data_IF_619481227857
#
_entry.id   IF_619481227857
#
_cell.length_a   1.000
_cell.length_b   1.000
_cell.length_c   1.000
_cell.angle_alpha   90.00
_cell.angle_beta   90.00
_cell.angle_gamma   90.00
#
_symmetry.space_group_name_H-M   'P 1'
#
loop_
_entity.id
_entity.type
_entity.pdbx_description
1 polymer ?
#
# COMPACT_ATOMS: atom_id res chain seq x y z
N UNK A 1 -41.19 66.53 42.53
CA UNK A 1 -39.96 66.49 43.33
C UNK A 1 -38.65 66.03 43.07
N UNK A 2 -37.66 66.88 42.15
CA UNK A 2 -36.89 66.27 42.07
C UNK A 2 -35.56 65.57 43.10
N UNK A 3 -35.01 64.84 42.77
CA UNK A 3 -34.04 64.27 43.39
C UNK A 3 -32.89 63.88 42.40
N UNK A 4 -31.51 64.71 42.36
CA UNK A 4 -30.49 64.39 41.40
C UNK A 4 -29.56 63.08 41.98
N UNK A 5 -29.01 62.53 41.24
CA UNK A 5 -27.99 61.67 41.56
C UNK A 5 -26.69 61.63 40.73
N UNK A 6 -26.16 61.84 41.58
CA UNK A 6 -24.57 62.18 41.77
C UNK A 6 -23.71 60.96 40.72
N UNK A 7 -23.03 61.02 39.87
CA UNK A 7 -22.12 60.22 39.38
C UNK A 7 -20.77 60.07 39.50
N UNK A 8 -20.00 59.80 40.81
CA UNK A 8 -18.65 59.57 41.25
C UNK A 8 -18.48 58.01 42.16
N UNK A 9 -17.84 57.64 41.39
CA UNK A 9 -16.67 56.30 41.96
C UNK A 9 -17.41 54.58 42.06
N UNK A 10 -16.78 54.59 41.11
CA UNK A 10 -16.32 53.01 41.55
C UNK A 10 -14.90 52.15 40.38
N UNK A 11 -14.42 52.08 40.72
CA UNK A 11 -12.41 51.91 40.30
C UNK A 11 -13.12 50.40 40.47
N UNK A 12 -13.26 49.89 39.02
CA UNK A 12 -13.15 48.41 38.89
C UNK A 12 -11.41 48.03 38.95
N UNK A 13 -10.53 47.75 39.70
CA UNK A 13 -9.19 46.92 39.47
C UNK A 13 -9.45 45.48 38.68
N UNK A 14 -8.80 46.37 37.17
CA UNK A 14 -8.68 45.39 36.18
C UNK A 14 -7.65 43.93 36.23
N UNK A 15 -7.52 43.00 37.07
CA UNK A 15 -6.84 41.95 37.18
C UNK A 15 -6.15 41.48 36.08
N UNK A 16 -5.76 41.79 35.09
CA UNK A 16 -5.01 40.95 33.89
C UNK A 16 -4.60 39.77 34.68
N UNK A 17 -5.13 38.58 33.89
CA UNK A 17 -4.76 37.57 34.75
C UNK A 17 -4.04 37.02 32.49
N UNK A 18 -2.40 36.93 33.15
CA UNK A 18 -1.25 36.60 32.47
C UNK A 18 -1.54 35.05 32.10
N UNK A 19 -1.88 34.67 30.87
CA UNK A 19 -1.94 33.29 30.66
C UNK A 19 -0.75 33.34 30.48
N UNK A 20 0.25 32.12 30.75
CA UNK A 20 1.58 31.93 30.47
C UNK A 20 1.25 30.82 29.52
N UNK A 21 1.33 31.11 27.94
CA UNK A 21 1.27 30.14 27.27
C UNK A 21 2.61 29.51 27.02
N UNK A 22 2.88 27.80 27.85
CA UNK A 22 4.12 27.50 27.53
C UNK A 22 3.64 26.89 26.37
N UNK A 23 4.63 27.33 25.12
CA UNK A 23 4.96 26.83 24.14
C UNK A 23 5.81 25.52 24.93
N UNK A 24 4.97 24.22 24.73
CA UNK A 24 5.85 22.95 24.72
C UNK A 24 6.71 22.95 23.09
N UNK A 25 7.90 23.19 23.39
CA UNK A 25 8.83 22.81 22.45
C UNK A 25 8.70 21.68 22.13
N UNK A 26 7.94 20.89 21.39
CA UNK A 26 8.17 19.58 20.92
C UNK A 26 9.22 19.36 20.54
N UNK A 27 9.78 19.20 21.42
CA UNK A 27 11.41 17.94 20.70
C UNK A 27 10.91 16.93 19.62
N UNK A 28 11.07 17.30 18.26
CA UNK A 28 11.05 16.58 17.21
C UNK A 28 11.76 15.64 17.54
N UNK A 29 11.12 14.51 17.35
CA UNK A 29 12.08 12.92 17.68
C UNK A 29 12.57 12.86 16.25
N UNK A 30 14.04 13.21 15.71
CA UNK A 30 14.57 12.78 14.43
C UNK A 30 14.34 11.35 14.52
N UNK A 31 13.08 10.55 13.31
CA UNK A 31 13.07 9.47 12.75
C UNK A 31 14.43 9.39 12.66
N UNK A 32 14.78 7.37 12.95
CA UNK A 32 16.19 7.28 12.90
C UNK A 32 16.56 7.39 11.39
N UNK A 33 17.83 7.81 11.25
CA UNK A 33 18.40 7.34 9.53
C UNK A 33 18.32 5.95 9.04
N UNK A 34 17.53 6.01 7.53
CA UNK A 34 17.66 4.61 6.85
C UNK A 34 19.14 3.91 7.03
N UNK A 35 19.49 2.65 7.76
CA UNK A 35 20.47 1.95 7.74
C UNK A 35 20.54 1.08 6.24
N UNK A 36 19.29 0.44 5.75
CA UNK A 36 19.52 -0.02 4.38
C UNK A 36 18.52 0.44 3.11
N UNK A 37 18.88 1.38 2.58
CA UNK A 37 18.13 2.01 1.54
C UNK A 37 17.75 1.63 0.06
N UNK A 38 18.49 0.55 -0.41
CA UNK A 38 18.44 -0.32 -1.36
C UNK A 38 17.18 -0.51 -1.75
N UNK A 39 16.20 -0.58 -1.25
CA UNK A 39 15.23 -0.79 -1.93
C UNK A 39 14.64 0.46 -2.25
N UNK A 40 14.82 1.90 -1.60
CA UNK A 40 13.94 3.16 -2.08
C UNK A 40 14.73 3.59 -3.03
N UNK A 41 16.51 3.43 -3.27
CA UNK A 41 16.88 3.18 -4.50
C UNK A 41 16.76 2.41 -5.91
N UNK A 42 16.57 1.60 -5.11
CA UNK A 42 16.53 0.43 -6.73
C UNK A 42 14.76 1.23 -7.39
N UNK A 43 14.16 1.81 -6.56
CA UNK A 43 12.48 2.27 -6.98
C UNK A 43 12.80 3.69 -7.75
N UNK A 44 13.96 4.26 -7.56
CA UNK A 44 14.29 5.90 -8.04
C UNK A 44 15.37 5.49 -8.58
N UNK A 45 15.64 4.22 -9.51
CA UNK A 45 16.47 3.95 -10.26
C UNK A 45 18.00 4.32 -10.31
N UNK A 46 18.75 4.52 -8.72
CA UNK A 46 19.53 4.83 -8.29
C UNK A 46 20.52 3.28 -8.28
N UNK A 47 21.80 3.70 -8.33
CA UNK A 47 22.61 2.41 -8.53
C UNK A 47 22.34 1.70 -6.51
N UNK A 48 22.41 0.65 -6.90
CA UNK A 48 22.41 -0.24 -5.75
C UNK A 48 23.38 -1.53 -5.67
N UNK A 49 23.90 -2.32 -4.79
CA UNK A 49 24.69 -3.07 -4.82
C UNK A 49 24.10 -4.26 -5.26
N UNK A 50 22.98 -4.86 -5.22
CA UNK A 50 22.32 -6.14 -5.70
C UNK A 50 20.74 -5.77 -5.70
N UNK A 51 19.74 -6.68 -6.21
CA UNK A 51 18.27 -6.55 -6.09
C UNK A 51 17.88 -6.53 -5.60
N UNK A 52 17.22 -5.40 -4.64
CA UNK A 52 16.50 -5.71 -3.12
C UNK A 52 15.30 -6.28 -3.52
N UNK A 53 14.86 -7.37 -1.94
CA UNK A 53 13.37 -8.28 -2.16
C UNK A 53 12.36 -7.85 -0.85
N UNK A 54 11.62 -7.95 -1.31
CA UNK A 54 10.23 -7.88 -0.49
C UNK A 54 9.24 -8.86 -1.25
N UNK A 55 8.18 -9.05 0.07
CA UNK A 55 7.48 -10.01 -0.47
C UNK A 55 5.51 -9.61 -0.34
N UNK A 56 4.94 -9.64 -1.37
CA UNK A 56 3.73 -9.51 -0.68
C UNK A 56 3.00 -10.37 -0.12
N UNK A 57 2.57 -9.94 1.25
CA UNK A 57 1.55 -11.08 2.28
C UNK A 57 2.57 -11.35 2.90
N UNK A 58 3.90 -10.93 3.08
CA UNK A 58 5.27 -11.24 3.81
C UNK A 58 4.69 -11.51 5.22
N UNK A 59 3.87 -10.82 5.42
CA UNK A 59 3.49 -11.23 7.02
C UNK A 59 1.88 -12.10 6.51
N UNK A 60 2.05 -13.11 6.92
CA UNK A 60 1.03 -14.20 6.54
C UNK A 60 0.87 -15.35 6.93
N UNK A 61 -0.50 -15.89 7.07
CA UNK A 61 -0.61 -17.38 7.31
C UNK A 61 0.56 -18.71 7.43
N UNK A 62 1.39 -18.02 6.44
CA UNK A 62 2.53 -19.10 6.66
C UNK A 62 3.07 -19.28 7.58
N UNK A 63 3.42 -18.13 8.02
CA UNK A 63 4.02 -18.01 9.50
C UNK A 63 3.65 -18.87 10.61
N UNK A 64 3.87 -19.37 11.19
CA UNK A 64 3.57 -20.18 12.43
C UNK A 64 3.40 -18.84 13.76
N UNK A 65 4.34 -17.58 13.78
CA UNK A 65 4.23 -16.44 14.46
C UNK A 65 3.12 -15.74 14.53
N UNK A 66 2.84 -15.64 13.06
CA UNK A 66 1.82 -14.67 12.61
C UNK A 66 0.62 -15.30 13.23
N UNK A 67 0.41 -16.62 12.66
CA UNK A 67 -0.69 -17.54 13.60
C UNK A 67 -0.73 -17.43 14.79
N UNK A 68 -0.18 -17.71 15.55
CA UNK A 68 0.14 -17.51 16.60
C UNK A 68 -0.70 -15.76 17.21
N UNK A 69 0.09 -15.33 16.59
CA UNK A 69 -0.33 -13.25 17.14
C UNK A 69 -1.85 -13.45 16.43
N UNK A 70 -2.06 -13.78 15.26
CA UNK A 70 -3.31 -13.52 14.95
C UNK A 70 -4.62 -14.26 15.47
N UNK A 71 -4.13 -15.40 16.49
CA UNK A 71 -5.05 -16.27 17.64
C UNK A 71 -5.28 -15.63 19.09
N UNK A 72 -4.50 -14.88 19.15
CA UNK A 72 -4.42 -13.90 20.49
C UNK A 72 -5.18 -12.72 20.25
N UNK A 73 -5.07 -12.42 18.98
CA UNK A 73 -6.01 -11.08 18.68
C UNK A 73 -7.43 -11.14 18.22
N UNK A 74 -7.78 -12.70 18.08
CA UNK A 74 -9.03 -13.08 17.97
C UNK A 74 -9.71 -13.41 16.46
N UNK A 75 -9.76 -12.33 15.58
CA UNK A 75 -10.70 -11.62 14.64
C UNK A 75 -9.40 -11.11 13.65
N UNK A 76 -9.51 -11.44 12.03
CA UNK A 76 -8.57 -10.24 11.51
C UNK A 76 -8.53 -8.82 11.77
N UNK A 77 -9.71 -8.44 11.81
CA UNK A 77 -10.14 -7.48 11.95
C UNK A 77 -9.46 -6.42 13.57
N UNK A 78 -9.63 -7.38 14.57
CA UNK A 78 -9.51 -7.20 15.60
C UNK A 78 -7.44 -6.62 15.66
N UNK A 79 -6.81 -7.75 14.64
CA UNK A 79 -5.14 -7.71 14.63
C UNK A 79 -5.01 -6.85 13.96
N UNK A 80 -6.05 -6.42 13.03
CA UNK A 80 -5.42 -4.93 11.60
C UNK A 80 -6.20 -3.56 12.32
N UNK A 81 -7.03 -3.49 13.15
CA UNK A 81 -7.46 -2.32 13.50
C UNK A 81 -6.59 -2.00 14.99
N UNK A 82 -6.02 -3.23 15.67
CA UNK A 82 -4.72 -2.84 17.17
C UNK A 82 -3.49 -2.58 16.47
N UNK A 83 -3.22 -1.17 16.80
CA UNK A 83 -1.48 -1.05 16.42
C UNK A 83 -0.42 -1.96 16.49
N UNK A 84 -0.49 -2.11 17.62
CA UNK A 84 0.34 -3.59 18.27
C UNK A 84 0.75 -4.69 17.81
N UNK A 85 -0.14 -5.24 17.29
CA UNK A 85 -0.53 -6.47 17.19
C UNK A 85 -0.42 -5.98 15.37
N UNK A 86 -0.66 -5.33 14.87
CA UNK A 86 -0.26 -4.82 13.10
C UNK A 86 1.05 -4.56 13.24
N UNK A 87 2.07 -3.83 14.20
CA UNK A 87 3.37 -3.72 14.48
C UNK A 87 4.19 -5.01 14.67
N UNK A 88 3.79 -5.67 15.71
CA UNK A 88 4.09 -7.30 15.73
C UNK A 88 4.04 -7.98 14.51
N UNK A 89 2.96 -8.18 13.88
CA UNK A 89 2.83 -8.75 12.79
C UNK A 89 4.09 -8.49 11.22
N UNK A 90 3.52 -7.12 11.55
CA UNK A 90 4.98 -6.53 10.12
C UNK A 90 6.25 -6.65 10.28
N UNK A 91 6.69 -6.78 11.74
CA UNK A 91 8.75 -6.97 11.97
C UNK A 91 8.70 -8.55 12.04
N UNK A 92 7.86 -9.38 12.01
CA UNK A 92 8.34 -10.84 11.96
C UNK A 92 8.97 -11.73 11.06
N UNK A 93 8.44 -11.06 9.83
CA UNK A 93 9.20 -11.93 8.90
C UNK A 93 10.72 -11.39 8.47
N UNK A 94 10.88 -9.79 9.12
CA UNK A 94 12.08 -9.25 9.32
C UNK A 94 13.38 -9.48 10.29
N UNK A 95 12.73 -10.26 10.85
CA UNK A 95 13.33 -10.78 12.33
C UNK A 95 13.75 -12.42 11.38
N UNK A 96 12.77 -13.08 10.69
CA UNK A 96 13.51 -14.28 10.10
C UNK A 96 13.85 -14.31 8.47
N UNK A 97 13.82 -13.27 7.73
CA UNK A 97 14.04 -13.22 6.65
C UNK A 97 15.18 -11.77 6.73
N UNK A 98 16.37 -11.94 5.71
CA UNK A 98 16.80 -10.70 5.75
C UNK A 98 16.24 -9.70 4.13
N UNK A 99 15.02 -9.32 4.67
CA UNK A 99 13.99 -8.89 3.34
C UNK A 99 14.80 -7.41 3.55
N UNK A 100 13.92 -6.47 2.21
CA UNK A 100 14.79 -5.38 2.17
C UNK A 100 13.93 -3.88 2.45
N UNK A 101 12.49 -4.51 3.04
CA UNK A 101 11.23 -3.24 2.88
C UNK A 101 10.71 -4.37 4.03
N UNK A 102 9.77 -3.22 4.84
CA UNK A 102 8.29 -3.76 5.51
C UNK A 102 7.50 -3.25 4.30
N UNK A 103 6.08 -3.87 4.84
CA UNK A 103 5.03 -3.47 4.68
C UNK A 103 4.15 -3.22 5.28
N UNK A 104 3.49 -2.26 5.79
CA UNK A 104 2.40 -2.27 6.52
C UNK A 104 1.39 -3.07 6.28
N UNK A 105 1.09 -3.87 7.79
CA UNK A 105 -0.36 -5.03 7.89
C UNK A 105 -1.21 -3.79 8.22
N UNK A 106 -2.60 -4.10 6.89
CA UNK A 106 -3.54 -3.58 6.70
C UNK A 106 -4.20 -4.27 5.74
N UNK A 107 -5.55 -4.03 5.09
CA UNK A 107 -6.42 -4.57 3.99
C UNK A 107 -6.50 -4.03 3.31
N UNK A 108 -6.64 -3.48 2.26
CA UNK A 108 -7.03 -2.77 1.30
C UNK A 108 -8.44 -2.11 1.20
N UNK A 109 -9.18 -2.91 1.96
CA UNK A 109 -10.77 -2.53 2.30
C UNK A 109 -10.47 -1.87 3.76
N UNK A 110 -9.93 -1.21 4.47
CA UNK A 110 -10.51 -0.66 5.25
C UNK A 110 -10.95 0.58 4.99
N UNK A 111 -10.50 1.42 3.75
CA UNK A 111 -11.32 2.78 3.35
C UNK A 111 -12.39 2.41 2.82
N UNK A 112 -12.99 2.02 2.47
CA UNK A 112 -14.59 1.31 2.35
C UNK A 112 -15.37 0.47 3.86
N UNK A 113 -14.29 0.27 4.42
CA UNK A 113 -14.76 -0.52 6.01
C UNK A 113 -15.48 1.02 6.46
N UNK A 114 -14.34 2.19 6.52
CA UNK A 114 -14.59 3.34 7.15
C UNK A 114 -15.56 4.34 6.29
N UNK A 115 -16.13 4.14 5.03
CA UNK A 115 -17.37 4.45 4.64
C UNK A 115 -18.47 3.82 5.31
N UNK A 116 -18.60 3.32 5.74
CA UNK A 116 -19.64 2.63 6.40
C UNK A 116 -19.98 1.20 6.16
N UNK A 117 -19.43 0.26 5.22
CA UNK A 117 -19.87 -0.07 4.48
C UNK A 117 -20.09 -1.95 5.14
N UNK A 118 -19.56 -1.91 6.28
CA UNK A 118 -19.45 -2.90 7.09
C UNK A 118 -18.37 -4.05 6.93
N UNK A 119 -17.30 -4.03 7.15
CA UNK A 119 -16.59 -5.59 6.44
C UNK A 119 -15.92 -6.25 7.82
N UNK A 120 -15.96 -7.66 7.21
CA UNK A 120 -15.88 -8.75 7.96
C UNK A 120 -15.22 -9.98 7.74
N UNK A 121 -14.53 -10.82 7.81
CA UNK A 121 -13.63 -11.62 7.22
C UNK A 121 -13.94 -13.20 7.56
N UNK A 122 -14.86 -13.96 6.57
CA UNK A 122 -15.66 -14.98 7.37
C UNK A 122 -14.60 -16.20 6.95
N UNK A 123 -14.35 -17.00 8.13
CA UNK A 123 -13.60 -18.24 7.38
C UNK A 123 -14.08 -19.02 6.47
N UNK A 124 -12.84 -19.33 5.23
CA UNK A 124 -12.78 -19.69 3.78
C UNK A 124 -13.70 -18.78 3.01
N UNK A 125 -14.30 -18.22 3.56
CA UNK A 125 -15.06 -17.03 2.18
C UNK A 125 -14.04 -15.59 1.84
N UNK A 126 -13.50 -15.25 2.59
CA UNK A 126 -12.93 -14.12 2.32
C UNK A 126 -13.43 -12.69 3.09
N UNK A 127 -13.08 -11.94 2.52
CA UNK A 127 -13.49 -10.51 3.01
C UNK A 127 -15.10 -10.19 2.49
N UNK A 128 -16.31 -9.88 3.36
CA UNK A 128 -17.60 -9.91 3.19
C UNK A 128 -17.78 -8.05 3.52
N UNK A 129 -19.03 -7.36 2.70
CA UNK A 129 -19.44 -6.14 3.12
C UNK A 129 -20.99 -6.69 3.57
N UNK A 130 -21.11 -6.57 4.48
CA UNK A 130 -22.87 -6.07 5.00
C UNK A 130 -23.47 -5.20 4.59
N UNK A 131 -23.14 -4.13 3.54
CA UNK A 131 -23.85 -3.34 3.28
C UNK A 131 -22.98 -2.94 1.78
N UNK A 132 -23.06 -4.04 0.96
CA UNK A 132 -22.42 -3.62 -0.63
C UNK A 132 -23.34 -2.52 -1.44
N UNK A 133 -22.58 -1.88 -2.34
CA UNK A 133 -23.37 -0.85 -3.27
C UNK A 133 -24.16 -1.38 -4.19
N UNK A 134 -25.42 -0.98 -4.41
CA UNK A 134 -26.05 -1.84 -5.03
C UNK A 134 -27.07 -0.89 -6.45
N UNK A 135 -27.31 0.04 -6.05
CA UNK A 135 -28.31 0.53 -6.81
C UNK A 135 -27.70 2.46 -6.59
N UNK A 136 -28.50 2.91 -7.43
CA UNK A 136 -28.40 4.45 -7.11
C UNK A 136 -28.14 5.23 -5.82
N UNK A 137 -29.30 4.53 -4.77
CA UNK A 137 -29.71 5.51 -3.80
C UNK A 137 -28.25 4.99 -3.25
N UNK A 138 -27.76 3.85 -3.03
CA UNK A 138 -26.72 3.39 -2.37
C UNK A 138 -25.56 4.26 -2.84
N UNK A 139 -25.06 4.57 -4.04
CA UNK A 139 -23.94 5.58 -4.78
C UNK A 139 -24.25 6.68 -4.18
N UNK A 140 -25.38 7.61 -4.68
CA UNK A 140 -25.44 8.86 -3.72
C UNK A 140 -25.24 9.56 -1.94
N UNK A 141 -25.65 8.01 -1.52
CA UNK A 141 -25.25 8.13 0.14
C UNK A 141 -23.67 8.05 0.23
N UNK A 142 -23.03 7.46 -0.92
CA UNK A 142 -21.47 7.55 -0.48
C UNK A 142 -20.92 8.96 0.30
N UNK A 143 -20.16 8.61 0.95
CA UNK A 143 -19.38 9.97 1.15
C UNK A 143 -17.60 9.87 1.48
N UNK A 144 -16.96 9.93 1.42
CA UNK A 144 -15.76 9.56 1.97
C UNK A 144 -15.71 9.90 3.08
N UNK A 145 -14.98 9.24 3.55
CA UNK A 145 -15.04 9.44 5.48
C UNK A 145 -13.97 10.32 6.08
N UNK A 146 -14.25 10.50 7.63
CA UNK A 146 -13.42 10.82 8.47
C UNK A 146 -12.20 10.09 8.59
N UNK A 147 -11.24 10.43 7.97
CA UNK A 147 -9.38 10.33 8.02
C UNK A 147 -9.69 9.33 9.47
N UNK A 148 -9.87 9.95 10.64
CA UNK A 148 -10.10 9.67 11.95
C UNK A 148 -10.74 8.50 12.54
N UNK A 149 -11.68 7.64 11.64
CA UNK A 149 -11.83 6.35 11.52
C UNK A 149 -10.90 5.28 11.08
N UNK A 150 -9.54 5.86 10.47
CA UNK A 150 -8.65 5.21 9.83
C UNK A 150 -7.31 5.31 10.88
N UNK A 151 -7.77 6.45 12.29
CA UNK A 151 -6.35 6.76 12.81
C UNK A 151 -5.65 5.20 13.02
N UNK A 152 -6.11 4.18 13.69
CA UNK A 152 -5.34 2.87 13.99
C UNK A 152 -4.49 2.72 12.59
N UNK A 153 -4.23 2.69 11.69
CA UNK A 153 -3.35 2.36 10.53
C UNK A 153 -2.40 3.46 10.73
N UNK A 154 -3.18 4.70 11.20
CA UNK A 154 -1.56 5.94 11.03
C UNK A 154 -0.82 5.61 12.64
N UNK A 155 -1.18 4.91 13.72
CA UNK A 155 -0.64 5.09 14.60
C UNK A 155 0.16 3.75 14.31
N UNK A 156 0.05 2.71 13.63
CA UNK A 156 0.22 1.47 13.27
C UNK A 156 1.64 1.88 12.42
N UNK A 157 1.56 2.58 11.48
CA UNK A 157 2.58 3.22 10.47
C UNK A 157 3.61 3.96 11.56
N UNK A 158 3.40 4.87 12.45
CA UNK A 158 4.00 5.19 13.29
C UNK A 158 4.93 4.33 14.03
N UNK A 159 4.35 3.90 14.88
CA UNK A 159 4.41 2.54 15.69
C UNK A 159 5.62 1.78 15.17
N UNK A 160 5.21 1.08 13.84
CA UNK A 160 6.38 0.23 12.85
C UNK A 160 7.88 1.28 12.25
N UNK A 161 7.32 2.07 12.50
CA UNK A 161 8.64 3.16 11.89
C UNK A 161 9.56 3.55 12.96
N UNK A 162 9.38 3.67 14.40
CA UNK A 162 10.45 3.60 15.46
C UNK A 162 10.69 2.41 15.66
N UNK A 163 9.95 1.31 15.59
CA UNK A 163 10.60 0.03 15.41
C UNK A 163 11.17 -1.08 14.81
N UNK A 164 11.36 -0.44 13.71
CA UNK A 164 12.18 -0.82 12.79
C UNK A 164 13.66 -0.23 12.79
N UNK A 165 13.62 0.86 13.80
CA UNK A 165 14.83 1.80 13.89
C UNK A 165 15.58 1.84 12.56
N UNK A 166 15.41 2.27 11.56
CA UNK A 166 16.11 2.25 10.32
C UNK A 166 16.22 0.84 9.58
N UNK A 167 16.03 0.08 10.01
CA UNK A 167 16.62 -1.11 9.76
C UNK A 167 16.40 -1.58 7.95
N UNK A 168 14.99 -1.05 7.38
CA UNK A 168 14.81 -0.91 6.21
C UNK A 168 13.38 -0.02 6.02
N UNK A 169 13.27 0.54 4.83
CA UNK A 169 12.21 1.45 4.66
C UNK A 169 10.94 0.86 5.05
N UNK A 170 9.54 1.34 5.24
CA UNK A 170 8.35 0.97 5.47
C UNK A 170 7.69 1.71 4.16
N UNK A 171 6.64 0.24 3.39
CA UNK A 171 5.85 0.90 2.64
C UNK A 171 4.33 0.97 3.22
N UNK A 172 3.70 1.91 3.16
CA UNK A 172 2.35 2.08 2.77
C UNK A 172 1.70 1.55 2.05
N UNK A 173 0.50 1.35 1.93
CA UNK A 173 -0.22 1.35 0.43
C UNK A 173 -2.25 1.01 0.68
N UNK A 174 -2.32 1.36 -0.40
CA UNK A 174 -4.01 1.52 -0.83
C UNK A 174 -4.53 0.46 -1.90
N UNK A 175 -5.93 -0.25 -1.94
CA UNK A 175 -6.40 -0.75 -3.22
C UNK A 175 -6.71 0.33 -3.94
N UNK A 176 -6.60 0.32 -4.84
CA UNK A 176 -6.97 1.28 -6.48
C UNK A 176 -8.54 1.76 -6.42
N UNK A 177 -8.94 2.52 -7.13
CA UNK A 177 -10.61 3.35 -6.89
C UNK A 177 -11.22 2.18 -7.50
N UNK A 178 -10.44 1.42 -8.83
CA UNK A 178 -11.34 0.02 -9.24
C UNK A 178 -11.61 -1.37 -8.44
N UNK A 179 -10.36 -1.39 -7.67
CA UNK A 179 -10.37 -2.81 -7.11
C UNK A 179 -11.06 -2.38 -6.12
N UNK A 180 -11.59 -1.41 -5.53
CA UNK A 180 -12.35 -1.26 -4.20
C UNK A 180 -13.28 -1.08 -4.48
N UNK A 181 -14.06 -0.23 -5.76
CA UNK A 181 -15.21 -0.65 -6.51
C UNK A 181 -15.65 -1.94 -6.68
N UNK A 182 -15.07 -2.87 -7.44
CA UNK A 182 -15.15 -3.85 -7.10
C UNK A 182 -15.74 -4.85 -6.65
N UNK A 183 -15.21 -4.49 -5.02
CA UNK A 183 -15.33 -5.16 -3.71
C UNK A 183 -16.84 -4.84 -3.23
N UNK A 184 -16.75 -3.34 -2.81
CA UNK A 184 -17.98 -2.38 -2.88
C UNK A 184 -19.04 -2.32 -3.58
N UNK A 185 -19.39 -3.47 -4.69
CA UNK A 185 -20.23 -3.30 -5.51
C UNK A 185 -20.51 -4.93 -5.58
N UNK A 186 -19.79 -5.92 -5.78
CA UNK A 186 -19.95 -7.48 -5.67
C UNK A 186 -20.15 -7.79 -3.98
N UNK A 187 -19.42 -6.88 -3.31
CA UNK A 187 -19.61 -7.32 -1.76
C UNK A 187 -18.58 -8.46 -1.14
N UNK A 188 -17.93 -9.16 -2.00
CA UNK A 188 -17.28 -10.19 -1.74
C UNK A 188 -16.01 -10.83 -2.77
N UNK A 189 -15.06 -11.42 -2.82
CA UNK A 189 -14.76 -11.70 -3.93
C UNK A 189 -15.48 -11.99 -5.20
N UNK A 190 -15.25 -12.29 -6.08
CA UNK A 190 -16.22 -12.42 -7.50
C UNK A 190 -15.11 -13.22 -8.63
N UNK A 191 -15.28 -14.25 -9.40
CA UNK A 191 -15.07 -14.85 -10.52
C UNK A 191 -15.63 -13.66 -11.68
N UNK A 192 -16.26 -13.69 -11.87
CA UNK A 192 -17.45 -13.11 -13.09
C UNK A 192 -17.39 -11.51 -12.95
N UNK A 193 -16.89 -10.83 -11.71
CA UNK A 193 -16.96 -9.12 -11.81
C UNK A 193 -18.62 -9.08 -12.40
N UNK A 194 -19.76 -9.80 -12.58
CA UNK A 194 -20.93 -9.26 -13.28
C UNK A 194 -21.95 -8.04 -12.63
N UNK A 195 -21.74 -7.95 -11.41
CA UNK A 195 -22.51 -7.04 -10.83
C UNK A 195 -21.98 -5.59 -10.86
N UNK A 196 -20.81 -5.25 -10.59
CA UNK A 196 -19.88 -4.13 -10.92
C UNK A 196 -19.78 -3.50 -12.35
N UNK A 197 -19.59 -4.57 -13.22
CA UNK A 197 -19.59 -4.57 -14.50
C UNK A 197 -20.44 -4.51 -14.92
N UNK A 198 -21.57 -4.86 -14.75
CA UNK A 198 -23.27 -4.30 -14.88
C UNK A 198 -23.21 -3.25 -14.63
N UNK A 199 -23.12 -2.81 -13.33
CA UNK A 199 -23.19 -1.43 -12.80
C UNK A 199 -22.65 -0.48 -14.25
N UNK A 200 -21.24 -0.49 -14.29
CA UNK A 200 -20.50 0.24 -15.22
C UNK A 200 -20.33 -0.12 -16.56
N UNK A 201 -21.48 -0.28 -16.77
CA UNK A 201 -22.21 -0.77 -18.47
C UNK A 201 -23.73 0.41 -18.33
N UNK A 202 -24.27 -0.31 -17.62
CA UNK A 202 -25.60 0.35 -17.37
C UNK A 202 -25.54 2.10 -17.00
N UNK A 203 -25.03 2.28 -15.99
CA UNK A 203 -24.99 3.98 -15.07
C UNK A 203 -23.49 3.82 -15.33
N UNK A 204 -22.76 4.42 -16.28
CA UNK A 204 -21.26 4.64 -16.12
C UNK A 204 -21.19 6.16 -15.43
N UNK A 205 -22.42 7.15 -14.97
CA UNK A 205 -21.88 7.96 -14.36
C UNK A 205 -22.61 7.64 -13.15
N UNK A 206 -22.99 6.42 -11.86
CA UNK A 206 -23.23 6.48 -11.07
C UNK A 206 -21.24 5.67 -10.52
N UNK A 207 -20.98 4.77 -11.52
CA UNK A 207 -19.58 4.24 -11.76
C UNK A 207 -18.23 5.25 -11.22
N UNK A 208 -18.48 6.36 -12.18
CA UNK A 208 -17.85 7.75 -12.25
C UNK A 208 -17.73 8.21 -10.72
N UNK A 209 -18.57 8.26 -10.40
CA UNK A 209 -19.00 8.93 -9.45
C UNK A 209 -18.38 8.24 -8.17
N UNK A 210 -18.87 7.22 -7.54
CA UNK A 210 -18.21 6.01 -6.40
C UNK A 210 -16.72 5.99 -7.22
N UNK A 211 -15.81 5.87 -8.49
CA UNK A 211 -14.43 5.96 -8.32
C UNK A 211 -13.72 7.15 -8.33
N UNK A 212 -14.29 8.20 -8.03
CA UNK A 212 -14.50 9.66 -7.58
C UNK A 212 -13.81 9.67 -6.17
N UNK A 213 -15.26 9.52 -5.46
CA UNK A 213 -15.07 9.48 -4.30
C UNK A 213 -13.89 8.36 -3.38
N UNK A 214 -13.72 7.13 -3.94
CA UNK A 214 -12.74 6.43 -4.07
C UNK A 214 -11.35 6.81 -4.41
N UNK A 215 -11.14 7.59 -5.15
CA UNK A 215 -9.77 8.03 -5.67
C UNK A 215 -8.96 8.94 -4.67
N UNK A 216 -10.12 9.98 -4.05
CA UNK A 216 -10.08 11.43 -3.73
C UNK A 216 -9.85 10.34 -2.05
N UNK A 217 -10.55 9.48 -1.22
CA UNK A 217 -9.93 8.64 -0.42
C UNK A 217 -8.98 8.13 -0.30
N UNK A 218 -8.66 7.26 -1.15
CA UNK A 218 -7.50 6.39 -1.71
C UNK A 218 -6.28 7.54 -1.62
N UNK A 219 -6.37 8.69 -2.08
CA UNK A 219 -5.48 9.89 -2.33
C UNK A 219 -5.05 10.60 -0.73
N UNK A 220 -6.12 10.42 0.00
CA UNK A 220 -5.91 11.17 1.71
C UNK A 220 -5.22 10.23 2.57
N UNK A 221 -5.77 8.79 2.42
CA UNK A 221 -5.42 7.86 2.81
C UNK A 221 -3.70 7.48 2.89
N UNK A 222 -3.68 7.89 1.69
CA UNK A 222 -2.01 7.46 1.49
C UNK A 222 -1.16 8.70 2.31
N UNK A 223 -1.48 9.57 2.03
CA UNK A 223 -1.05 11.47 2.18
C UNK A 223 -0.75 11.24 3.66
N UNK A 224 -1.89 10.43 4.37
CA UNK A 224 -1.89 10.48 5.97
C UNK A 224 -1.00 8.92 6.35
N UNK A 225 -0.85 8.20 5.83
CA UNK A 225 0.48 7.14 5.61
C UNK A 225 2.05 7.77 5.83
N UNK A 226 1.59 8.73 4.15
CA UNK A 226 3.12 9.15 4.20
C UNK A 226 3.96 10.17 5.40
N UNK A 227 2.65 10.98 5.89
CA UNK A 227 2.71 11.91 7.00
C UNK A 227 2.84 10.91 8.21
N UNK A 228 2.30 10.09 8.48
CA UNK A 228 2.89 9.14 10.01
C UNK A 228 4.08 8.48 9.86
N UNK A 229 4.61 8.58 8.76
CA UNK A 229 6.39 8.09 8.26
C UNK A 229 6.52 6.50 7.26
N UNK A 230 5.41 6.58 6.41
CA UNK A 230 5.47 5.67 5.13
C UNK A 230 6.79 6.16 4.07
N UNK A 231 7.73 5.52 3.78
CA UNK A 231 8.94 6.20 2.93
C UNK A 231 8.55 5.34 1.23
N UNK A 232 7.56 4.71 1.23
CA UNK A 232 6.84 4.22 -0.31
C UNK A 232 5.36 4.06 0.16
N UNK A 233 4.87 3.84 -0.73
CA UNK A 233 3.60 3.95 -0.94
C UNK A 233 3.61 3.46 -1.92
N UNK A 234 2.27 2.00 -2.30
CA UNK A 234 1.94 1.39 -3.42
C UNK A 234 0.48 0.85 -3.64
N UNK A 235 -0.11 1.57 -4.47
CA UNK A 235 -1.59 0.78 -4.94
C UNK A 235 -1.10 0.18 -5.60
N UNK A 236 -2.37 -0.93 -4.92
CA UNK A 236 -2.65 -2.38 -5.49
C UNK A 236 -4.04 -2.37 -6.56
N UNK A 237 -4.00 -2.28 -7.72
CA UNK A 237 -5.21 -3.02 -9.04
C UNK A 237 -5.30 -4.10 -9.17
N UNK A 238 -5.72 -4.96 -8.21
CA UNK A 238 -6.06 -6.01 -8.26
C UNK A 238 -6.38 -6.85 -9.34
N UNK A 239 -7.65 -6.21 -9.48
CA UNK A 239 -8.25 -6.36 -10.61
C UNK A 239 -8.84 -5.49 -12.36
N UNK A 240 -7.98 -4.84 -11.89
CA UNK A 240 -7.43 -3.90 -13.26
C UNK A 240 -7.59 -4.72 -14.75
N UNK A 241 -7.26 -6.00 -14.56
CA UNK A 241 -6.85 -7.13 -15.40
C UNK A 241 -8.07 -7.57 -15.93
N UNK A 242 -9.36 -7.55 -15.20
CA UNK A 242 -10.57 -8.06 -15.83
C UNK A 242 -11.20 -7.32 -16.63
N UNK A 243 -10.90 -5.91 -17.22
CA UNK A 243 -11.28 -4.94 -17.77
C UNK A 243 -10.62 -5.05 -19.43
N UNK A 244 -11.89 -4.92 -20.12
CA UNK A 244 -11.09 -4.85 -21.70
C UNK A 244 -10.74 -3.29 -21.64
N UNK A 245 -9.86 -3.45 -22.93
CA UNK A 245 -8.76 -1.78 -22.99
C UNK A 245 -9.36 -0.24 -22.86
N UNK A 246 -9.83 -0.23 -23.48
CA UNK A 246 -11.01 1.27 -23.35
C UNK A 246 -11.72 1.58 -21.57
N UNK A 247 -12.14 0.09 -21.61
CA UNK A 247 -12.45 0.67 -20.00
C UNK A 247 -11.70 0.32 -18.73
N UNK A 248 -10.42 0.27 -19.31
CA UNK A 248 -9.20 0.42 -18.42
C UNK A 248 -8.95 1.62 -18.21
N UNK A 249 -8.72 1.98 -19.83
CA UNK A 249 -8.22 3.16 -19.60
C UNK A 249 -8.94 4.17 -18.71
N UNK A 250 -10.39 4.19 -18.93
CA UNK A 250 -11.42 4.74 -18.37
C UNK A 250 -12.12 4.64 -17.09
N UNK A 251 -12.18 3.29 -16.28
CA UNK A 251 -12.30 2.71 -15.03
C UNK A 251 -11.11 2.62 -14.38
N UNK A 252 -10.15 2.62 -14.42
CA UNK A 252 -9.11 1.65 -13.87
C UNK A 252 -7.65 2.96 -13.66
N UNK A 253 -7.51 2.95 -14.88
CA UNK A 253 -5.91 3.63 -15.57
C UNK A 253 -6.35 5.44 -14.81
N UNK A 254 -7.27 6.01 -15.29
CA UNK A 254 -7.21 7.48 -15.04
C UNK A 254 -7.70 7.69 -13.48
N UNK A 255 -8.63 6.58 -12.62
CA UNK A 255 -8.42 7.56 -11.41
C UNK A 255 -7.22 6.59 -10.78
N UNK A 256 -6.63 6.01 -11.42
CA UNK A 256 -4.87 5.23 -11.04
C UNK A 256 -3.83 6.73 -10.84
N UNK A 257 -4.24 7.34 -12.05
CA UNK A 257 -3.26 8.90 -12.19
C UNK A 257 -3.89 9.67 -11.13
N UNK A 258 -5.24 9.93 -11.35
CA UNK A 258 -5.61 11.09 -10.26
C UNK A 258 -4.76 10.64 -8.93
N UNK A 259 -5.49 9.39 -7.86
CA UNK A 259 -4.65 9.63 -6.91
C UNK A 259 -3.16 9.86 -7.06
N UNK A 260 -2.06 8.98 -7.66
CA UNK A 260 -0.60 9.67 -8.40
C UNK A 260 -0.18 11.14 -7.79
N UNK A 261 -1.18 11.42 -8.88
CA UNK A 261 -0.95 12.95 -8.73
C UNK A 261 -1.39 13.83 -7.60
N UNK A 262 -2.18 13.43 -6.96
CA UNK A 262 -2.20 14.37 -5.76
C UNK A 262 -1.40 13.68 -4.51
N UNK A 263 -0.81 12.41 -4.53
CA UNK A 263 0.38 12.24 -3.79
C UNK A 263 1.23 13.10 -3.09
N UNK A 264 1.58 13.35 -1.79
CA UNK A 264 3.08 13.83 -1.31
C UNK A 264 4.20 13.08 -2.33
N UNK A 265 4.92 13.57 -2.64
CA UNK A 265 6.38 12.78 -3.39
C UNK A 265 7.51 13.23 -2.84
N UNK A 266 7.55 14.02 -1.52
CA UNK A 266 8.78 14.32 -0.72
C UNK A 266 8.06 14.70 0.91
N UNK A 267 8.99 13.98 1.65
CA UNK A 267 8.48 13.98 3.45
C UNK A 267 9.66 14.11 4.39
N UNK A 268 10.28 14.32 5.21
CA UNK A 268 11.46 14.76 5.28
C UNK A 268 13.05 15.13 4.83
N UNK A 269 12.51 15.92 3.61
CA UNK A 269 13.67 16.28 3.12
C UNK A 269 14.01 14.67 2.24
N UNK A 270 13.15 13.19 2.27
CA UNK A 270 13.60 12.44 1.55
C UNK A 270 11.93 12.48 0.26
N UNK A 271 12.30 11.84 -0.60
CA UNK A 271 11.57 11.43 -1.65
C UNK A 271 10.81 9.91 -1.37
N UNK A 272 9.44 10.27 -1.63
CA UNK A 272 8.70 9.41 -1.60
C UNK A 272 8.29 7.95 -2.74
N UNK A 273 8.96 7.20 -3.01
CA UNK A 273 8.54 6.51 -4.68
C UNK A 273 6.75 6.16 -4.43
N UNK A 274 6.43 5.98 -5.41
CA UNK A 274 5.05 5.22 -5.59
C UNK A 274 5.09 4.47 -6.36
N UNK A 275 4.40 3.08 -6.40
CA UNK A 275 4.48 2.00 -7.02
C UNK A 275 3.14 1.66 -7.40
N UNK A 276 2.85 1.10 -8.27
CA UNK A 276 1.64 1.07 -8.77
C UNK A 276 1.87 -0.44 -9.55
N UNK A 277 0.61 -1.36 -9.38
CA UNK A 277 0.95 -2.84 -9.46
C UNK A 277 -0.36 -2.96 -9.85
N UNK A 278 -1.00 -3.37 -11.30
CA UNK A 278 -1.94 -4.36 -11.82
C UNK A 278 -1.75 -5.48 -12.26
N UNK A 279 -2.44 -6.20 -11.55
CA UNK A 279 -2.65 -7.67 -12.52
C UNK A 279 -3.69 -7.98 -13.56
N UNK A 280 -2.54 -8.60 -14.30
CA UNK A 280 -3.41 -8.87 -15.25
C UNK A 280 -3.05 -7.67 -16.34
N UNK A 281 -2.22 -6.51 -16.11
CA UNK A 281 -1.57 -5.16 -16.84
C UNK A 281 -0.57 -5.32 -17.75
N UNK A 282 0.19 -6.44 -18.19
CA UNK A 282 0.71 -6.51 -19.43
C UNK A 282 0.16 -6.34 -20.58
N UNK A 283 -0.91 -6.11 -20.88
CA UNK A 283 -1.43 -5.24 -22.22
C UNK A 283 -1.09 -3.63 -21.79
N UNK A 284 -1.06 -3.20 -21.29
CA UNK A 284 -1.02 -1.87 -20.89
C UNK A 284 0.33 -1.28 -19.79
N UNK A 285 1.37 -1.84 -20.40
CA UNK A 285 2.83 -1.50 -20.02
C UNK A 285 3.28 0.08 -20.13
N UNK A 286 2.78 0.59 -21.41
CA UNK A 286 3.34 1.94 -21.66
C UNK A 286 2.48 3.10 -20.84
N UNK A 287 1.08 2.29 -20.57
CA UNK A 287 0.18 3.52 -20.54
C UNK A 287 0.44 3.30 -18.92
N UNK A 288 0.46 2.15 -18.42
CA UNK A 288 0.58 2.50 -16.80
C UNK A 288 2.50 3.27 -16.51
N UNK A 289 3.23 3.23 -17.13
CA UNK A 289 4.10 3.46 -17.32
C UNK A 289 4.32 4.80 -17.01
N UNK A 290 3.07 5.64 -18.06
CA UNK A 290 2.82 6.99 -18.25
C UNK A 290 1.87 7.77 -16.94
N UNK A 291 1.70 6.88 -15.98
CA UNK A 291 0.60 7.05 -15.34
C UNK A 291 1.38 7.89 -13.86
N UNK A 292 2.69 8.68 -13.67
CA UNK A 292 3.30 9.44 -12.94
C UNK A 292 3.64 8.68 -11.68
N UNK A 293 3.98 7.40 -11.59
CA UNK A 293 4.69 6.69 -10.92
C UNK A 293 6.13 6.01 -11.06
N UNK A 294 7.09 5.85 -10.05
CA UNK A 294 8.42 5.77 -9.89
C UNK A 294 8.76 4.02 -10.29
N UNK A 295 7.63 3.73 -10.19
CA UNK A 295 7.67 1.81 -10.58
C UNK A 295 6.52 1.04 -10.90
N UNK A 296 7.18 0.33 -11.32
CA UNK A 296 5.50 -0.47 -11.84
C UNK A 296 6.03 -2.11 -11.43
N UNK A 297 4.77 -2.93 -10.52
CA UNK A 297 4.51 -3.82 -10.21
C UNK A 297 3.52 -4.44 -11.87
N UNK A 298 4.71 -6.15 -11.10
CA UNK A 298 4.06 -6.64 -12.68
C UNK A 298 3.88 -8.03 -12.48
N UNK A 299 3.18 -9.13 -12.85
CA UNK A 299 2.39 -9.86 -12.70
C UNK A 299 3.52 -11.29 -13.15
N UNK A 300 3.41 -12.70 -13.03
CA UNK A 300 4.54 -13.32 -13.05
C UNK A 300 3.91 -13.82 -14.87
N UNK A 301 2.83 -13.14 -15.48
CA UNK A 301 3.15 -13.84 -16.74
C UNK A 301 3.55 -12.56 -17.54
N UNK A 302 4.25 -11.65 -17.47
CA UNK A 302 4.73 -10.50 -18.02
C UNK A 302 6.20 -11.38 -17.60
N UNK A 303 7.00 -11.20 -19.10
CA UNK A 303 8.37 -11.23 -19.53
C UNK A 303 8.88 -10.35 -18.76
N UNK A 304 9.86 -10.05 -18.13
CA UNK A 304 10.39 -8.46 -17.34
C UNK A 304 11.35 -7.96 -18.60
N UNK A 305 12.18 -8.74 -19.47
CA UNK A 305 13.06 -8.31 -20.50
C UNK A 305 12.07 -7.90 -21.91
N UNK A 306 10.63 -8.30 -22.00
CA UNK A 306 9.91 -7.68 -22.81
C UNK A 306 9.22 -6.23 -22.20
N UNK A 307 8.78 -6.14 -21.09
CA UNK A 307 8.45 -5.22 -20.14
C UNK A 307 9.34 -4.08 -20.46
N UNK A 308 11.20 -4.28 -19.90
CA UNK A 308 11.87 -3.19 -20.25
C UNK A 308 11.80 -2.42 -21.53
N UNK A 309 11.63 -3.96 -22.71
CA UNK A 309 11.62 -3.23 -24.31
C UNK A 309 10.95 -2.34 -24.41
N UNK A 310 9.87 -2.40 -24.00
CA UNK A 310 8.44 -1.85 -24.20
C UNK A 310 8.86 -0.20 -23.61
N UNK A 311 8.77 -0.27 -22.02
CA UNK A 311 8.55 1.04 -21.37
C UNK A 311 10.09 1.74 -21.32
N UNK A 312 11.56 0.96 -21.58
CA UNK A 312 12.65 1.78 -21.27
C UNK A 312 12.87 1.50 -20.02
N UNK A 313 13.95 2.63 -19.89
CA UNK A 313 14.13 2.69 -18.55
C UNK A 313 13.59 4.28 -17.51
N UNK A 314 12.20 3.89 -17.91
CA UNK A 314 10.70 5.35 -17.59
C UNK A 314 10.99 5.33 -16.14
N UNK A 315 11.01 3.78 -15.66
CA UNK A 315 10.38 4.19 -14.30
C UNK A 315 11.04 2.61 -13.84
N UNK A 316 10.96 1.97 -12.43
CA UNK A 316 12.09 0.84 -12.06
C UNK A 316 10.59 -0.56 -12.17
N UNK A 317 10.89 -1.44 -12.46
CA UNK A 317 9.95 -2.86 -12.33
C UNK A 317 10.40 -3.53 -11.74
N UNK A 318 9.21 -4.36 -10.71
CA UNK A 318 8.68 -4.99 -9.50
C UNK A 318 8.25 -5.98 -9.74
N UNK A 319 8.98 -7.28 -9.47
CA UNK A 319 8.72 -8.84 -9.81
C UNK A 319 9.47 -9.42 -10.08
N UNK A 320 9.06 -10.57 -10.37
CA UNK A 320 7.41 -11.35 -11.44
C UNK A 320 7.60 -12.53 -10.60
N UNK A 321 8.20 -13.21 -9.74
CA UNK A 321 8.22 -14.84 -9.22
C UNK A 321 6.73 -15.20 -9.59
N UNK A 322 6.68 -16.15 -10.13
CA UNK A 322 4.97 -17.00 -9.70
C UNK A 322 5.05 -17.76 -8.33
N UNK A 323 4.27 -17.38 -7.62
CA UNK A 323 4.18 -17.32 -6.35
C UNK A 323 4.42 -18.93 -5.73
N UNK A 324 3.68 -20.02 -6.96
CA UNK A 324 4.06 -21.30 -6.93
C UNK A 324 4.95 -21.99 -6.64
N UNK A 325 6.17 -21.63 -7.43
CA UNK A 325 7.49 -21.73 -7.25
C UNK A 325 7.65 -21.87 -6.37
N UNK A 326 7.30 -21.30 -5.16
CA UNK A 326 7.77 -22.15 -3.59
C UNK A 326 7.41 -23.21 -3.16
N UNK A 327 6.80 -24.12 -4.50
CA UNK A 327 6.13 -26.05 -3.86
C UNK A 327 6.80 -26.55 -4.72
N UNK A 328 8.47 -26.13 -6.02
CA UNK A 328 9.56 -27.07 -6.29
C UNK A 328 10.53 -27.21 -6.05
N UNK A 329 10.71 -27.10 -4.50
CA UNK A 329 11.72 -27.79 -4.02
C UNK A 329 12.68 -26.01 -4.63
N UNK A 330 13.84 -26.17 -3.17
CA UNK A 330 14.95 -25.55 -3.25
C UNK A 330 15.77 -25.21 -4.76
N UNK A 331 15.80 -26.29 -5.56
CA UNK A 331 16.80 -26.56 -6.72
C UNK A 331 15.90 -25.54 -7.68
N UNK A 332 14.47 -26.04 -7.91
CA UNK A 332 13.44 -25.03 -8.85
C UNK A 332 13.26 -23.74 -8.04
N UNK A 333 13.29 -23.38 -6.96
CA UNK A 333 13.09 -21.94 -6.69
C UNK A 333 14.32 -20.85 -6.96
N UNK A 334 15.64 -21.64 -6.69
CA UNK A 334 16.86 -20.62 -7.05
C UNK A 334 16.97 -20.72 -8.59
N UNK A 335 16.75 -21.88 -9.27
CA UNK A 335 16.70 -21.89 -10.46
C UNK A 335 15.78 -20.70 -11.14
N UNK A 336 14.16 -20.83 -11.07
CA UNK A 336 13.60 -19.22 -11.19
C UNK A 336 13.11 -17.93 -10.72
N UNK A 337 14.16 -18.17 -9.67
CA UNK A 337 14.51 -17.00 -9.09
C UNK A 337 15.78 -16.06 -10.18
N UNK A 338 16.71 -16.75 -10.11
CA UNK A 338 18.04 -16.41 -11.22
C UNK A 338 17.11 -16.17 -12.57
N UNK A 339 16.33 -16.91 -13.04
CA UNK A 339 15.46 -16.81 -14.00
C UNK A 339 15.14 -15.35 -14.61
N UNK A 340 14.34 -15.14 -13.40
CA UNK A 340 13.71 -13.44 -13.44
C UNK A 340 14.48 -12.66 -13.03
N UNK A 341 15.58 -12.90 -12.74
CA UNK A 341 16.67 -11.98 -12.43
C UNK A 341 17.83 -11.28 -13.74
N UNK A 342 17.76 -12.66 -14.61
CA UNK A 342 18.34 -12.63 -15.91
C UNK A 342 17.29 -11.85 -16.83
N UNK A 343 16.34 -12.30 -16.80
CA UNK A 343 15.07 -11.66 -17.87
C UNK A 343 15.01 -10.49 -17.34
N UNK A 344 15.35 -9.81 -16.35
CA UNK A 344 15.76 -8.22 -16.50
C UNK A 344 16.84 -7.57 -16.77
N UNK A 345 17.64 -8.61 -16.67
CA UNK A 345 19.17 -8.54 -17.25
C UNK A 345 20.00 -7.22 -16.60
N UNK A 346 20.74 -6.91 -16.84
CA UNK A 346 21.58 -5.42 -16.09
C UNK A 346 20.93 -4.45 -16.41
N UNK A 347 21.15 -4.31 -14.71
CA UNK A 347 20.18 -3.29 -14.27
C UNK A 347 20.60 -1.79 -14.69
N UNK A 348 21.84 -1.29 -14.93
CA UNK A 348 22.25 -0.13 -15.99
C UNK A 348 21.64 1.01 -15.13
N UNK A 349 21.21 1.74 -15.84
CA UNK A 349 19.90 3.23 -15.34
C UNK A 349 18.19 2.74 -14.92
N UNK A 350 18.17 1.08 -14.96
CA UNK A 350 17.41 0.67 -14.52
C UNK A 350 16.71 0.47 -13.12
N UNK A 351 15.84 -0.11 -12.48
CA UNK A 351 15.66 -0.21 -11.49
C UNK A 351 14.43 -1.33 -11.17
N UNK A 352 15.54 -2.78 -10.74
CA UNK A 352 14.56 -3.85 -10.52
C UNK A 352 14.82 -4.56 -8.86
N UNK A 353 13.22 -4.58 -8.78
CA UNK A 353 12.84 -4.52 -6.89
C UNK A 353 12.79 -6.37 -7.28
N UNK A 354 13.02 -7.33 -6.63
CA UNK A 354 12.17 -8.62 -6.45
C UNK A 354 11.62 -8.61 -6.04
N UNK A 355 9.82 -9.53 -6.25
CA UNK A 355 8.88 -10.08 -5.67
C UNK A 355 8.46 -10.82 -6.42
N UNK A 356 7.03 -11.39 -5.53
CA UNK A 356 6.20 -12.24 -6.20
C UNK A 356 5.81 -11.38 -7.22
N UNK A 357 4.85 -12.22 -8.72
CA UNK A 357 3.87 -11.58 -9.19
C UNK A 357 2.89 -11.32 -8.42
N UNK A 358 2.46 -11.99 -7.28
CA UNK A 358 1.70 -11.96 -6.58
C UNK A 358 1.41 -11.88 -5.09
N UNK A 359 0.38 -11.98 -4.14
CA UNK A 359 0.92 -12.33 -2.68
C UNK A 359 1.50 -14.08 -2.13
N UNK A 360 1.93 -14.08 -1.59
CA UNK A 360 2.71 -15.84 -1.64
C UNK A 360 1.28 -16.26 -0.96
N UNK A 361 1.38 -17.69 -1.22
CA UNK A 361 0.61 -18.90 -0.61
C UNK A 361 0.69 -19.11 1.14
N UNK A 362 -0.57 -19.26 1.43
CA UNK A 362 -0.80 -19.09 2.94
C UNK A 362 -0.08 -20.73 3.26
N UNK A 363 0.39 -21.78 1.89
CA UNK A 363 0.89 -22.73 1.93
C UNK A 363 2.37 -23.17 2.21
N UNK A 364 2.82 -22.03 1.69
CA UNK A 364 4.46 -21.96 1.20
C UNK A 364 5.44 -22.35 3.11
N UNK A 365 6.08 -23.40 2.32
CA UNK A 365 7.38 -23.45 4.07
C UNK A 365 8.03 -21.95 3.71
N UNK A 366 8.10 -21.62 5.45
CA UNK A 366 8.50 -20.29 5.83
C UNK A 366 10.29 -20.60 5.24
N UNK A 367 10.52 -21.98 5.13
CA UNK A 367 12.45 -21.94 4.99
C UNK A 367 12.43 -22.07 3.44
N UNK A 368 11.26 -21.93 3.06
CA UNK A 368 11.62 -22.00 1.23
C UNK A 368 11.68 -20.19 0.70
N UNK A 369 11.24 -19.59 1.77
CA UNK A 369 10.98 -18.01 1.67
C UNK A 369 13.11 -17.23 2.11
N UNK A 370 13.68 -18.32 2.90
CA UNK A 370 14.86 -17.74 3.21
C UNK A 370 16.13 -18.23 1.90
N UNK A 371 15.11 -19.18 0.98
CA UNK A 371 16.15 -19.64 0.23
C UNK A 371 16.19 -19.32 -1.32
N UNK A 372 14.82 -18.69 -1.21
CA UNK A 372 14.42 -17.45 -2.16
C UNK A 372 15.59 -16.05 -1.61
N UNK A 373 15.69 -15.74 -0.36
CA UNK A 373 15.85 -14.30 -0.27
C UNK A 373 17.72 -14.52 -0.38
N UNK A 374 17.98 -15.36 -0.03
CA UNK A 374 19.51 -15.94 -0.51
C UNK A 374 20.21 -15.80 -1.63
N UNK A 375 19.15 -16.18 -2.37
CA UNK A 375 19.29 -16.37 -3.58
C UNK A 375 19.32 -15.52 -4.65
N UNK A 376 18.22 -14.34 -4.90
CA UNK A 376 18.31 -12.94 -4.78
C UNK A 376 19.38 -12.38 -4.77
N UNK A 377 19.33 -11.64 -3.14
CA UNK A 377 20.73 -11.23 -2.40
C UNK A 377 21.95 -11.79 -3.75
N UNK A 378 22.02 -13.36 -3.65
CA UNK A 378 23.70 -13.70 -3.37
C UNK A 378 23.61 -13.79 -5.12
N UNK A 379 22.84 -13.82 -6.32
CA UNK A 379 23.15 -14.13 -7.47
C UNK A 379 22.76 -12.51 -8.38
N UNK A 380 22.18 -11.76 -7.74
CA UNK A 380 21.83 -10.59 -8.51
C UNK A 380 23.02 -9.85 -8.31
N UNK A 381 23.86 -9.93 -7.73
CA UNK A 381 24.87 -9.12 -7.53
C UNK A 381 26.02 -8.81 -8.84
N UNK A 382 25.79 -9.65 -9.68
CA UNK A 382 26.26 -9.91 -11.12
C UNK A 382 25.61 -8.99 -12.05
N UNK A 383 24.62 -8.54 -12.03
CA UNK A 383 24.20 -7.43 -12.67
C UNK A 383 24.02 -6.21 -12.19
N UNK A 384 24.53 -5.76 -10.93
CA UNK A 384 24.48 -4.99 -10.55
C UNK A 384 26.36 -4.70 -10.26
N UNK A 385 27.35 -5.04 -11.23
CA UNK A 385 28.68 -4.30 -11.41
C UNK A 385 28.88 -3.12 -12.03
N UNK A 386 29.07 -2.21 -11.34
CA UNK A 386 29.54 -0.52 -11.83
C UNK A 386 30.72 -0.83 -12.77
#
# INVERSE_FOLDING_TARGET
>A
MLHAFDPRQTQTTNTMVKINRHFSIGIAVSLPQLKNDVFLRALLREPVPYTPIWLMRQAGRYLPEYNATRAQAGSFMQLAQNPEFACEVTLQPLRRFDLDAAILFSDILTVPHAMGLGLDFVAGEGPRFARPVRNEADVMALEAPDMSKLQYVFDAVSLIRKELDGKVPLIGFAGSPWTIACYMVEGQGSDDYRLVKSMMYQRPDLMHRMLEINAQTTQDYLNAQIRAGAQAVMLFDSWGGVLSDSLFQEFSLAYTRKVVDGLIREHDGKRVPVIVFTKGGGMWLEDIAGCGADAMGVDWTVNLSRARARIGDKLALQGNLDPMTMFGGEEAIRREARRVIDDFGPVGQGGHVFNFGHGISRFTDPEAVGILVDEVHSYSRRHHSV
#
